data_IF_882190897535
#
_entry.id   IF_882190897535
#
_cell.length_a   1.000
_cell.length_b   1.000
_cell.length_c   1.000
_cell.angle_alpha   90.00
_cell.angle_beta   90.00
_cell.angle_gamma   90.00
#
_symmetry.space_group_name_H-M   'P 1'
#
loop_
_entity.id
_entity.type
_entity.pdbx_description
1 polymer ?
#
# COMPACT_ATOMS: atom_id res chain seq x y z
N UNK A 1 8.84 -8.66 1.91
CA UNK A 1 7.96 -7.76 1.88
C UNK A 1 8.27 -6.61 0.89
N UNK A 2 9.49 -5.93 0.67
CA UNK A 2 10.01 -5.30 0.38
C UNK A 2 9.76 -5.12 -0.93
N UNK A 3 9.86 -6.16 -1.82
CA UNK A 3 9.89 -6.14 -2.94
C UNK A 3 8.14 -5.54 -3.57
N UNK A 4 7.04 -6.54 -2.84
CA UNK A 4 5.84 -6.25 -2.75
C UNK A 4 5.25 -4.63 -2.32
N UNK A 5 6.16 -4.19 -1.57
CA UNK A 5 6.03 -2.44 -1.60
C UNK A 5 6.39 -1.62 -2.51
N UNK A 6 7.48 -1.89 -3.12
CA UNK A 6 8.17 -1.58 -4.08
C UNK A 6 7.25 -1.44 -5.59
N UNK A 7 6.49 -2.88 -5.68
CA UNK A 7 5.43 -3.12 -6.81
C UNK A 7 4.31 -2.51 -6.71
N UNK A 8 3.82 -2.60 -5.23
CA UNK A 8 2.42 -1.49 -5.13
C UNK A 8 2.66 -0.33 -5.73
N UNK A 9 4.11 0.51 -5.20
CA UNK A 9 4.31 1.73 -5.68
C UNK A 9 4.32 1.77 -7.35
N UNK A 10 5.10 1.36 -7.73
CA UNK A 10 5.39 1.01 -9.03
C UNK A 10 4.39 1.03 -10.06
N UNK A 11 3.41 -0.25 -9.43
CA UNK A 11 1.81 -0.15 -9.84
C UNK A 11 1.03 1.20 -9.78
N UNK A 12 0.71 2.17 -8.70
CA UNK A 12 0.72 3.60 -8.39
C UNK A 12 0.97 4.61 -9.52
N UNK A 13 2.60 4.64 -9.53
CA UNK A 13 2.98 5.80 -10.65
C UNK A 13 2.63 4.95 -11.85
N UNK A 14 2.39 3.93 -12.20
CA UNK A 14 1.93 3.64 -13.71
C UNK A 14 0.47 4.21 -13.68
N UNK A 15 -0.56 4.09 -12.77
CA UNK A 15 -1.72 4.20 -13.02
C UNK A 15 -1.46 5.86 -12.78
N UNK A 16 -1.33 6.30 -12.40
CA UNK A 16 -0.88 7.76 -12.75
C UNK A 16 -0.58 8.54 -14.67
N UNK A 17 0.14 7.54 -15.23
CA UNK A 17 0.40 8.06 -16.61
C UNK A 17 -0.90 7.37 -17.41
N UNK A 18 -1.99 6.95 -16.80
CA UNK A 18 -3.30 6.26 -17.78
C UNK A 18 -4.07 7.86 -17.97
N UNK A 19 -4.58 7.66 -19.40
CA UNK A 19 -5.19 9.01 -19.83
C UNK A 19 -6.26 9.21 -18.84
N UNK A 20 -7.30 7.73 -18.81
CA UNK A 20 -8.40 8.05 -18.17
C UNK A 20 -8.57 7.89 -16.56
N UNK A 21 -7.32 7.94 -16.14
CA UNK A 21 -7.00 7.45 -14.61
C UNK A 21 -7.32 9.27 -14.05
N UNK A 22 -7.67 9.60 -12.62
CA UNK A 22 -7.48 11.49 -12.09
C UNK A 22 -6.26 10.68 -11.19
N UNK A 23 -4.70 10.93 -11.37
CA UNK A 23 -3.97 10.92 -10.41
C UNK A 23 -4.21 11.56 -8.70
N UNK A 24 -5.12 12.70 -8.86
CA UNK A 24 -5.16 13.23 -7.26
C UNK A 24 -6.32 12.51 -7.00
N UNK A 25 -6.70 11.43 -7.17
CA UNK A 25 -7.87 10.92 -6.74
C UNK A 25 -7.66 8.79 -6.30
N UNK A 26 -6.37 8.72 -6.52
CA UNK A 26 -6.31 7.43 -6.39
C UNK A 26 -5.65 6.97 -4.90
N UNK A 27 -6.67 5.66 -4.59
CA UNK A 27 -6.31 4.87 -3.30
C UNK A 27 -6.27 4.05 -3.59
N UNK A 28 -5.77 3.11 -2.21
CA UNK A 28 -4.87 2.19 -2.23
C UNK A 28 -6.18 1.23 -1.08
N UNK A 29 -5.79 -0.15 -1.34
CA UNK A 29 -6.03 -1.43 -0.40
C UNK A 29 -5.29 -2.40 -0.06
N UNK A 30 -5.55 -3.27 0.94
CA UNK A 30 -5.12 -3.87 0.78
C UNK A 30 -5.58 -5.14 2.28
N UNK A 31 -6.09 -6.65 1.65
CA UNK A 31 -6.18 -7.80 2.22
C UNK A 31 -5.19 -8.81 2.98
N UNK A 32 -5.51 -8.80 4.37
CA UNK A 32 -4.42 -9.55 5.33
C UNK A 32 -2.87 -9.15 4.88
N UNK A 33 -1.98 -9.70 4.63
CA UNK A 33 -0.61 -9.29 4.11
C UNK A 33 -0.77 -8.19 3.17
N UNK A 34 -1.55 -7.66 2.21
CA UNK A 34 -1.32 -6.82 1.33
C UNK A 34 -1.86 -5.68 2.56
N UNK A 35 -3.08 -5.53 3.74
CA UNK A 35 -2.91 -4.89 4.30
C UNK A 35 -2.09 -3.46 4.94
N UNK A 36 -0.56 -4.61 5.38
CA UNK A 36 0.33 -4.30 5.62
C UNK A 36 1.34 -3.63 5.09
N UNK A 37 1.45 -3.75 3.17
CA UNK A 37 1.67 -3.38 1.73
C UNK A 37 0.78 -1.87 1.49
N UNK A 38 -0.56 -2.12 2.06
CA UNK A 38 -1.00 -0.81 2.09
C UNK A 38 -0.95 0.15 2.98
N UNK A 39 -0.83 -0.28 4.23
CA UNK A 39 -0.66 0.71 5.22
C UNK A 39 1.14 1.29 5.16
N UNK A 40 1.90 0.82 4.59
CA UNK A 40 3.50 1.25 4.46
C UNK A 40 3.32 2.05 2.92
N UNK A 41 2.44 1.78 2.19
CA UNK A 41 2.51 2.51 0.97
C UNK A 41 1.65 4.06 1.31
N UNK A 42 0.89 3.95 1.98
CA UNK A 42 -0.55 4.86 2.54
C UNK A 42 -0.03 5.98 3.26
N UNK A 43 0.83 5.59 4.07
CA UNK A 43 1.74 5.96 5.44
C UNK A 43 2.96 7.17 4.82
N UNK A 44 3.52 6.85 3.56
CA UNK A 44 4.93 7.20 3.26
C UNK A 44 4.42 7.81 2.30
N UNK A 45 3.04 7.90 1.47
CA UNK A 45 2.95 8.56 -0.10
C UNK A 45 1.81 9.45 0.14
N UNK A 46 2.09 10.87 0.08
CA UNK A 46 0.61 12.03 0.10
C UNK A 46 0.04 11.71 -1.23
N UNK A 47 0.53 11.01 -2.31
CA UNK A 47 -0.32 10.77 -3.56
C UNK A 47 -1.35 10.19 -3.37
N UNK A 48 -1.27 9.25 -2.28
CA UNK A 48 -2.24 7.89 -2.10
C UNK A 48 -3.34 8.86 -0.66
N UNK A 49 -4.51 8.85 -1.66
CA UNK A 49 -5.91 9.87 -0.76
C UNK A 49 -6.53 9.06 -0.63
N UNK A 50 -6.95 7.65 -0.05
CA UNK A 50 -7.86 6.66 0.43
C UNK A 50 -6.73 5.48 0.51
N UNK A 51 -7.04 4.93 2.19
CA UNK A 51 -6.41 3.74 2.08
C UNK A 51 -7.28 2.97 3.47
N UNK A 52 -7.11 1.78 2.62
CA UNK A 52 -8.00 0.14 3.53
C UNK A 52 -7.70 -0.70 3.24
N UNK A 53 -7.61 -0.86 4.93
CA UNK A 53 -7.12 -2.30 5.34
C UNK A 53 -7.79 -3.61 5.92
N UNK A 54 -8.33 -4.53 5.49
CA UNK A 54 -8.90 -5.05 5.70
C UNK A 54 -8.62 -6.75 6.21
N UNK A 55 -8.62 -6.92 7.46
CA UNK A 55 -8.37 -8.55 8.25
C UNK A 55 -6.74 -8.35 8.16
N UNK A 56 -6.26 -7.32 8.30
CA UNK A 56 -4.44 -7.43 8.67
C UNK A 56 -4.61 -7.66 9.94
N UNK A 57 -4.18 -8.77 10.16
CA UNK A 57 -3.26 -9.30 11.38
C UNK A 57 -2.51 -8.21 11.98
N UNK A 58 -2.50 -8.16 13.43
CA UNK A 58 -1.57 -7.24 14.29
C UNK A 58 -0.45 -8.17 14.34
N UNK A 59 0.68 -7.21 13.63
CA UNK A 59 2.03 -8.28 13.63
C UNK A 59 2.27 -8.92 15.09
N UNK A 60 2.80 -10.18 14.67
CA UNK A 60 2.57 -11.15 16.01
C UNK A 60 3.66 -9.95 16.72
N UNK A 61 3.55 -9.91 18.20
CA UNK A 61 4.29 -8.75 19.27
C UNK A 61 5.80 -9.84 19.86
N UNK A 62 5.78 -11.18 18.83
CA UNK A 62 7.60 -11.70 19.46
C UNK A 62 8.31 -10.77 18.30
N UNK A 63 9.16 -10.35 18.88
CA UNK A 63 10.71 -9.70 18.18
C UNK A 63 11.20 -10.43 17.71
N UNK A 64 10.50 -10.80 16.37
CA UNK A 64 11.66 -11.44 15.60
C UNK A 64 11.31 -11.52 13.99
N UNK A 65 9.97 -10.86 13.12
CA UNK A 65 9.81 -11.01 11.66
C UNK A 65 9.62 -9.73 11.39
N UNK A 66 10.26 -8.33 11.92
CA UNK A 66 9.47 -7.14 11.61
C UNK A 66 10.61 -6.30 11.06
N UNK A 67 12.19 -6.53 10.25
CA UNK A 67 12.50 -5.93 9.99
C UNK A 67 13.23 -6.75 8.22
#
# INVERSE_FOLDING_TARGET
>A
MKDAVEDARAAMIFLRTLRDVDPGRLGILGFSRGGYIAFYNGANNPNVKAMVIMACAPGRSNRGEFF
#
